data_IF_371323660633
#
_entry.id   IF_371323660633
#
_cell.length_a   1.000
_cell.length_b   1.000
_cell.length_c   1.000
_cell.angle_alpha   90.00
_cell.angle_beta   90.00
_cell.angle_gamma   90.00
#
_symmetry.space_group_name_H-M   'P 1'
#
loop_
_entity.id
_entity.type
_entity.pdbx_description
1 polymer ?
#
# COMPACT_ATOMS: atom_id res chain seq x y z
N UNK A 1 -51.43 -27.87 -44.73
CA UNK A 1 -50.49 -29.12 -43.61
C UNK A 1 -49.44 -28.34 -43.08
N UNK A 2 -49.24 -28.20 -41.98
CA UNK A 2 -47.97 -27.13 -41.69
C UNK A 2 -47.21 -28.63 -41.12
N UNK A 3 -45.61 -28.94 -42.03
CA UNK A 3 -45.03 -29.83 -41.45
C UNK A 3 -44.62 -30.14 -40.09
N UNK A 4 -44.38 -31.97 -39.60
CA UNK A 4 -43.82 -32.12 -38.46
C UNK A 4 -42.80 -31.94 -38.20
N UNK A 5 -41.86 -31.22 -39.00
CA UNK A 5 -40.39 -30.91 -38.73
C UNK A 5 -40.18 -29.69 -37.79
N UNK A 6 -41.20 -29.16 -37.40
CA UNK A 6 -40.71 -27.92 -36.68
C UNK A 6 -40.72 -28.27 -35.14
N UNK A 7 -41.50 -29.55 -34.83
CA UNK A 7 -41.45 -29.59 -33.12
C UNK A 7 -40.24 -30.16 -33.02
N UNK A 8 -39.88 -31.09 -33.79
CA UNK A 8 -38.41 -32.17 -33.39
C UNK A 8 -37.38 -31.05 -33.39
N UNK A 9 -36.79 -29.70 -33.95
CA UNK A 9 -36.52 -29.50 -34.24
C UNK A 9 -35.74 -28.33 -33.03
N UNK A 10 -37.14 -28.04 -32.46
CA UNK A 10 -37.74 -27.30 -31.21
C UNK A 10 -36.72 -27.79 -30.35
N UNK A 11 -37.16 -29.19 -29.67
CA UNK A 11 -36.63 -29.68 -29.24
C UNK A 11 -35.17 -29.80 -28.77
N UNK A 12 -34.93 -30.11 -30.04
CA UNK A 12 -32.87 -30.75 -29.88
C UNK A 12 -32.30 -29.06 -30.20
N UNK A 13 -33.08 -28.10 -30.46
CA UNK A 13 -32.43 -26.83 -29.83
C UNK A 13 -32.48 -26.61 -28.31
N UNK A 14 -33.19 -27.04 -27.48
CA UNK A 14 -33.65 -26.39 -26.46
C UNK A 14 -33.00 -27.41 -25.64
N UNK A 15 -32.24 -28.76 -26.03
CA UNK A 15 -31.43 -29.59 -25.36
C UNK A 15 -30.13 -29.39 -25.38
N UNK A 16 -29.63 -28.77 -26.53
CA UNK A 16 -28.32 -27.85 -26.80
C UNK A 16 -28.14 -27.03 -25.86
N UNK A 17 -29.39 -26.32 -25.98
CA UNK A 17 -29.20 -24.70 -25.20
C UNK A 17 -28.84 -24.88 -23.74
N UNK A 18 -29.48 -26.40 -23.21
CA UNK A 18 -29.51 -26.64 -21.45
C UNK A 18 -28.32 -27.01 -21.73
N UNK A 19 -27.45 -27.92 -22.26
CA UNK A 19 -26.41 -28.45 -22.10
C UNK A 19 -25.44 -27.46 -22.09
N UNK A 20 -25.29 -26.23 -23.26
CA UNK A 20 -24.42 -25.16 -22.88
C UNK A 20 -24.70 -24.22 -21.51
N UNK A 21 -25.46 -24.23 -21.03
CA UNK A 21 -25.97 -23.23 -19.83
C UNK A 21 -25.26 -24.17 -18.68
N UNK A 22 -25.74 -25.65 -19.28
CA UNK A 22 -24.87 -26.65 -18.03
C UNK A 22 -23.22 -26.70 -18.19
N UNK A 23 -22.61 -26.92 -19.05
CA UNK A 23 -21.40 -26.37 -19.11
C UNK A 23 -20.92 -25.19 -18.78
N UNK A 24 -21.27 -24.13 -19.32
CA UNK A 24 -21.61 -22.43 -18.66
C UNK A 24 -21.38 -22.27 -16.98
N UNK A 25 -22.37 -23.12 -16.31
CA UNK A 25 -22.46 -23.18 -15.07
C UNK A 25 -20.83 -23.54 -14.26
N UNK A 26 -20.52 -25.05 -15.39
CA UNK A 26 -19.90 -26.15 -14.42
C UNK A 26 -18.22 -25.22 -14.41
N UNK A 27 -18.34 -24.21 -15.70
CA UNK A 27 -16.94 -23.59 -15.89
C UNK A 27 -16.93 -22.58 -14.98
N UNK A 28 -18.08 -21.82 -15.07
CA UNK A 28 -18.14 -20.17 -14.09
C UNK A 28 -18.05 -20.41 -12.70
N UNK A 29 -19.19 -21.68 -11.99
CA UNK A 29 -19.60 -21.54 -10.89
C UNK A 29 -17.80 -21.91 -9.71
N UNK A 30 -16.99 -22.61 -10.40
CA UNK A 30 -15.68 -22.72 -9.67
C UNK A 30 -14.91 -21.47 -9.72
N UNK A 31 -15.41 -20.59 -10.69
CA UNK A 31 -14.69 -19.16 -10.20
C UNK A 31 -15.36 -18.16 -9.77
N UNK A 32 -16.91 -18.20 -10.01
CA UNK A 32 -17.67 -17.15 -8.69
C UNK A 32 -17.69 -18.00 -7.30
N UNK A 33 -17.44 -19.12 -7.44
CA UNK A 33 -16.94 -19.64 -5.78
C UNK A 33 -15.87 -19.36 -4.89
N UNK A 34 -14.55 -19.23 -5.76
CA UNK A 34 -13.50 -18.93 -5.55
C UNK A 34 -13.25 -17.37 -5.08
N UNK A 35 -14.30 -16.57 -6.23
CA UNK A 35 -13.91 -15.35 -5.92
C UNK A 35 -15.23 -14.81 -4.84
N UNK A 36 -16.22 -15.19 -4.23
CA UNK A 36 -17.39 -15.41 -3.07
C UNK A 36 -16.51 -15.58 -1.69
N UNK A 37 -15.29 -16.75 -2.05
CA UNK A 37 -14.85 -17.61 -0.68
C UNK A 37 -13.34 -16.17 -0.52
N UNK A 38 -12.73 -15.87 -1.20
CA UNK A 38 -12.00 -15.06 -1.32
C UNK A 38 -12.47 -13.54 -0.84
N UNK A 39 -13.50 -13.32 -1.19
CA UNK A 39 -13.80 -11.85 -0.97
C UNK A 39 -14.24 -11.78 0.78
N UNK A 40 -15.03 -13.11 1.18
CA UNK A 40 -15.22 -13.12 2.74
C UNK A 40 -14.23 -13.99 3.55
N UNK A 41 -13.29 -13.99 2.76
CA UNK A 41 -11.70 -14.66 3.57
C UNK A 41 -11.05 -12.93 4.06
N UNK A 42 -11.27 -11.87 3.74
CA UNK A 42 -10.91 -10.75 4.02
C UNK A 42 -11.98 -9.97 4.97
N UNK A 43 -13.50 -10.67 4.77
CA UNK A 43 -14.09 -8.98 4.87
C UNK A 43 -13.93 -9.26 6.88
N UNK A 44 -13.52 -9.73 7.25
CA UNK A 44 -12.97 -10.11 9.00
C UNK A 44 -11.74 -9.15 9.07
N UNK A 45 -11.02 -9.19 8.26
CA UNK A 45 -9.94 -7.62 8.53
C UNK A 45 -10.45 -6.83 8.25
N UNK A 46 -11.43 -6.57 6.51
CA UNK A 46 -11.57 -5.02 6.38
C UNK A 46 -12.42 -4.77 7.50
N UNK A 47 -13.61 -5.74 8.32
CA UNK A 47 -13.83 -4.74 9.34
C UNK A 47 -13.45 -4.12 10.21
N UNK A 48 -12.06 -4.75 10.54
CA UNK A 48 -11.02 -3.74 11.38
C UNK A 48 -10.22 -2.71 11.13
N UNK A 49 -10.38 -2.48 9.78
CA UNK A 49 -9.82 -1.31 9.28
C UNK A 49 -10.49 0.34 9.06
N UNK A 50 -10.29 1.00 10.52
CA UNK A 50 -11.70 2.14 10.77
C UNK A 50 -10.56 3.33 10.65
N UNK A 51 -11.21 4.76 10.84
CA UNK A 51 -10.56 6.16 10.84
C UNK A 51 -9.71 5.64 11.40
N UNK A 52 -9.27 5.12 13.10
CA UNK A 52 -8.54 5.24 13.81
C UNK A 52 -7.27 4.64 13.58
N UNK A 53 -7.42 3.19 12.76
CA UNK A 53 -6.36 2.52 11.90
C UNK A 53 -5.22 3.24 11.05
N UNK A 54 -6.43 4.29 10.24
CA UNK A 54 -6.36 5.35 9.17
C UNK A 54 -4.88 6.08 9.46
N UNK A 55 -5.45 6.59 10.73
CA UNK A 55 -4.69 7.67 11.81
C UNK A 55 -3.52 7.44 11.42
N UNK A 56 -3.07 6.36 11.73
CA UNK A 56 -1.64 5.77 12.41
C UNK A 56 -1.00 6.05 10.73
N UNK A 57 -1.77 5.93 9.14
CA UNK A 57 -0.73 5.53 8.42
C UNK A 57 -0.43 7.64 7.76
N UNK A 58 0.48 7.28 6.90
CA UNK A 58 0.97 8.67 6.12
C UNK A 58 0.72 8.56 4.87
N UNK A 59 1.08 9.58 4.51
CA UNK A 59 1.64 9.61 3.38
C UNK A 59 2.56 10.71 3.13
N UNK A 60 3.35 10.49 2.15
CA UNK A 60 5.48 11.05 2.04
C UNK A 60 5.13 11.98 0.55
N UNK A 61 5.09 13.11 0.59
CA UNK A 61 5.18 14.23 -0.67
C UNK A 61 6.25 14.30 -0.41
N UNK A 62 7.26 14.31 -1.24
CA UNK A 62 8.80 14.44 -1.52
C UNK A 62 8.14 16.04 -2.54
N UNK A 63 9.16 16.78 -2.17
CA UNK A 63 9.42 17.61 -3.08
C UNK A 63 10.44 18.30 -3.68
N UNK A 64 11.21 18.47 -4.50
CA UNK A 64 12.60 18.51 -5.42
C UNK A 64 12.65 20.06 -5.80
N UNK A 65 14.09 20.72 -5.67
CA UNK A 65 14.36 21.65 -6.16
C UNK A 65 15.23 21.27 -7.42
N UNK A 66 14.76 21.24 -8.33
CA UNK A 66 15.53 20.82 -10.12
C UNK A 66 16.15 22.06 -10.72
N UNK A 67 17.86 22.52 -10.40
CA UNK A 67 17.98 23.28 -10.85
C UNK A 67 18.86 22.79 -11.86
N UNK A 68 19.00 22.91 -13.02
CA UNK A 68 19.46 22.81 -14.40
C UNK A 68 20.42 24.19 -14.61
N UNK A 69 21.52 24.16 -15.76
CA UNK A 69 21.56 25.17 -16.71
C UNK A 69 20.64 26.20 -17.23
N UNK A 70 19.66 25.00 -17.54
CA UNK A 70 18.48 25.53 -18.86
C UNK A 70 17.73 26.20 -18.02
N UNK A 71 16.98 25.69 -16.51
CA UNK A 71 15.08 25.29 -15.52
C UNK A 71 16.10 25.60 -14.56
N UNK A 72 14.93 26.27 -13.52
CA UNK A 72 14.93 26.28 -12.29
C UNK A 72 13.36 25.74 -12.07
N UNK A 73 13.33 24.83 -11.40
CA UNK A 73 12.52 24.17 -11.52
C UNK A 73 12.17 23.43 -10.15
N UNK A 74 10.28 23.01 -9.31
CA UNK A 74 10.29 22.44 -8.33
C UNK A 74 9.33 21.35 -8.63
N UNK A 75 10.02 20.01 -8.40
CA UNK A 75 9.01 18.64 -8.69
C UNK A 75 8.22 18.23 -7.75
N UNK A 76 7.11 17.71 -7.36
CA UNK A 76 6.64 17.02 -6.63
C UNK A 76 5.96 15.65 -7.14
N UNK A 77 6.74 14.71 -5.81
CA UNK A 77 6.25 12.88 -6.00
C UNK A 77 4.66 12.97 -5.88
N UNK A 78 4.40 12.13 -6.43
CA UNK A 78 2.41 11.04 -6.12
C UNK A 78 2.29 11.03 -4.59
N UNK A 79 3.71 10.61 -3.91
CA UNK A 79 3.78 10.34 -2.21
C UNK A 79 4.19 8.54 -2.43
N UNK A 80 4.75 8.39 -1.00
CA UNK A 80 4.69 7.21 -0.74
C UNK A 80 4.00 7.01 0.48
N UNK A 81 4.40 6.00 1.26
CA UNK A 81 4.21 5.19 2.42
C UNK A 81 4.39 5.39 3.37
N UNK A 82 4.14 5.68 4.45
CA UNK A 82 4.58 5.08 5.97
C UNK A 82 3.66 5.09 6.97
N UNK A 83 4.02 4.81 8.04
CA UNK A 83 3.17 4.26 9.29
C UNK A 83 3.96 4.87 10.80
N UNK A 84 3.08 5.18 11.71
CA UNK A 84 3.55 5.66 12.45
C UNK A 84 3.29 4.82 14.06
N UNK A 85 4.66 4.84 14.46
CA UNK A 85 5.50 3.60 15.49
C UNK A 85 4.92 4.41 16.85
N UNK A 86 5.27 5.62 16.74
CA UNK A 86 5.89 5.91 18.24
C UNK A 86 5.41 7.91 18.39
N UNK A 87 5.23 8.54 19.60
CA UNK A 87 4.69 9.72 19.75
C UNK A 87 5.62 10.26 21.34
N UNK A 88 6.22 11.70 21.01
CA UNK A 88 6.68 11.93 21.85
C UNK A 88 6.27 13.53 22.11
N UNK A 89 4.91 13.71 22.97
CA UNK A 89 4.23 15.03 23.32
C UNK A 89 3.82 15.16 21.60
N UNK A 90 4.08 16.32 20.88
CA UNK A 90 3.44 16.33 19.36
C UNK A 90 4.29 16.21 18.47
N UNK A 91 5.48 15.30 18.39
CA UNK A 91 6.03 15.20 17.79
C UNK A 91 6.23 13.38 17.34
N UNK A 92 5.98 12.66 16.38
CA UNK A 92 5.21 11.71 15.32
C UNK A 92 6.40 10.90 15.19
N UNK A 93 6.63 9.76 14.94
CA UNK A 93 7.85 9.00 14.51
C UNK A 93 7.86 7.90 13.61
N UNK A 94 7.82 8.00 12.39
CA UNK A 94 7.15 7.16 11.83
C UNK A 94 8.22 6.08 10.47
N UNK A 95 7.97 5.29 10.48
CA UNK A 95 8.54 3.99 9.94
C UNK A 95 8.06 4.06 8.50
N UNK A 96 9.44 4.24 7.77
CA UNK A 96 9.07 4.15 5.76
C UNK A 96 10.11 3.62 5.23
N UNK A 97 9.86 3.48 3.83
CA UNK A 97 11.08 2.69 3.00
C UNK A 97 12.45 4.22 3.33
N UNK A 98 13.93 3.02 3.02
CA UNK A 98 15.13 4.06 3.16
C UNK A 98 14.70 4.82 1.78
N UNK A 99 14.69 3.70 0.24
CA UNK A 99 14.92 4.84 -0.82
C UNK A 99 14.03 5.97 -0.53
N UNK A 100 12.94 6.26 -0.67
CA UNK A 100 12.11 7.18 -0.33
C UNK A 100 12.74 8.42 0.18
N UNK A 101 13.30 8.57 1.66
CA UNK A 101 14.35 9.26 1.71
C UNK A 101 15.75 9.36 2.10
N UNK A 102 16.46 8.44 0.86
CA UNK A 102 17.84 8.22 0.72
C UNK A 102 18.44 9.49 -0.05
N UNK A 103 17.89 10.22 -0.85
CA UNK A 103 18.53 11.20 -1.52
C UNK A 103 17.80 12.87 -0.82
N UNK A 104 18.90 13.36 -0.34
CA UNK A 104 18.66 14.82 0.68
C UNK A 104 18.57 15.82 0.42
N UNK A 105 19.78 15.84 -1.15
CA UNK A 105 19.89 17.40 -1.68
C UNK A 105 19.12 18.03 -2.44
N UNK A 106 18.09 18.92 -1.73
CA UNK A 106 17.37 19.59 -2.55
C UNK A 106 15.82 19.36 -2.45
N UNK A 107 15.55 18.14 -1.69
CA UNK A 107 14.19 17.50 -1.00
C UNK A 107 13.93 17.75 0.48
N UNK A 108 12.40 17.67 0.33
CA UNK A 108 12.11 18.28 1.14
C UNK A 108 10.81 17.12 1.32
N UNK A 109 10.41 16.74 2.70
CA UNK A 109 9.24 15.52 2.52
C UNK A 109 8.21 16.95 3.38
N UNK A 110 6.87 16.22 2.80
CA UNK A 110 5.55 16.88 3.81
C UNK A 110 5.00 15.44 3.67
N UNK A 111 4.50 15.57 5.08
CA UNK A 111 3.32 14.68 5.22
C UNK A 111 1.78 15.08 5.35
N UNK A 112 1.36 14.59 4.52
CA UNK A 112 0.02 14.56 3.99
C UNK A 112 -1.13 13.19 5.37
N UNK A 113 -1.79 13.77 5.52
CA UNK A 113 -2.61 13.04 7.03
C UNK A 113 -3.92 12.51 6.75
N UNK A 114 -4.47 11.66 7.32
CA UNK A 114 -5.83 10.69 6.57
C UNK A 114 -6.64 11.82 7.27
N UNK A 115 -7.85 11.92 6.44
CA UNK A 115 -8.73 12.91 6.68
C UNK A 115 -8.75 14.37 5.75
N UNK A 116 -7.43 14.58 5.39
CA UNK A 116 -7.28 16.35 5.21
C UNK A 116 -7.49 16.11 3.65
N UNK A 117 -7.81 17.66 3.29
CA UNK A 117 -8.81 17.55 2.10
C UNK A 117 -6.95 17.36 0.69
N UNK A 118 -7.20 16.84 -0.25
CA UNK A 118 -6.14 16.27 -1.35
C UNK A 118 -6.25 17.84 -1.94
N UNK A 119 -4.64 18.17 -3.10
CA UNK A 119 -4.87 19.32 -3.44
C UNK A 119 -5.94 19.62 -4.44
N UNK A 120 -6.74 18.48 -5.16
CA UNK A 120 -7.66 18.46 -5.93
C UNK A 120 -9.10 19.22 -5.36
N UNK A 121 -8.92 18.72 -3.99
CA UNK A 121 -10.26 19.22 -2.69
C UNK A 121 -10.01 20.67 -2.20
N UNK A 122 -8.83 20.99 -2.22
CA UNK A 122 -8.08 22.64 -1.52
C UNK A 122 -8.29 23.67 -1.81
N UNK A 123 -9.46 24.76 -1.21
CA UNK A 123 -9.33 26.05 -1.98
C UNK A 123 -9.05 26.71 -0.40
N UNK A 124 -8.58 27.87 -0.84
CA UNK A 124 -8.27 29.04 0.54
C UNK A 124 -9.62 29.35 0.67
N UNK A 125 -9.98 30.12 1.55
CA UNK A 125 -10.80 30.63 2.31
C UNK A 125 -11.93 31.14 1.45
N UNK A 126 -11.24 32.28 0.76
CA UNK A 126 -12.65 32.76 -0.68
C UNK A 126 -12.58 31.76 -1.61
N UNK A 127 -12.51 30.59 -1.76
CA UNK A 127 -13.17 29.46 -2.12
C UNK A 127 -12.48 29.11 -3.47
N UNK A 128 -11.20 29.87 -3.59
CA UNK A 128 -10.32 29.82 -5.28
C UNK A 128 -9.42 28.48 -4.92
N UNK A 129 -9.04 28.03 -5.66
CA UNK A 129 -7.74 27.36 -5.92
C UNK A 129 -6.73 27.88 -5.94
N UNK A 130 -5.65 27.16 -4.74
CA UNK A 130 -3.95 27.62 -4.66
C UNK A 130 -2.97 26.84 -5.43
N UNK A 131 -2.12 27.43 -5.65
CA UNK A 131 -1.05 26.71 -6.46
C UNK A 131 -0.56 25.67 -5.53
N UNK A 132 -0.19 24.53 -6.64
CA UNK A 132 0.85 23.37 -5.63
C UNK A 132 1.50 23.60 -4.38
N UNK A 133 2.90 24.49 -4.78
CA UNK A 133 3.33 24.91 -3.88
C UNK A 133 2.25 25.74 -2.32
N UNK A 134 2.03 26.51 -2.10
CA UNK A 134 1.01 26.77 -1.48
C UNK A 134 0.19 25.76 -0.12
N UNK A 135 0.06 24.77 -1.35
CA UNK A 135 -0.91 23.47 -0.76
C UNK A 135 0.46 22.77 -0.20
N UNK A 136 1.23 22.36 -0.67
CA UNK A 136 2.35 21.18 0.04
C UNK A 136 2.82 22.59 1.50
N UNK A 137 3.08 23.84 1.21
CA UNK A 137 3.81 24.65 2.34
C UNK A 137 2.84 24.19 3.76
N UNK A 138 1.70 23.84 3.41
CA UNK A 138 0.80 23.71 4.91
C UNK A 138 1.19 22.61 4.87
N UNK A 139 1.15 21.19 4.94
CA UNK A 139 1.88 20.20 5.64
C UNK A 139 3.09 20.00 5.99
N UNK A 140 2.59 19.34 7.37
CA UNK A 140 3.49 19.06 8.35
C UNK A 140 5.00 18.80 7.80
N UNK A 141 6.36 19.20 8.28
CA UNK A 141 7.75 18.60 7.26
C UNK A 141 8.12 17.73 8.14
N UNK A 142 8.74 16.82 7.51
CA UNK A 142 9.15 15.95 7.95
C UNK A 142 10.94 15.94 7.79
N UNK A 143 11.42 15.36 8.90
CA UNK A 143 13.00 15.18 9.56
C UNK A 143 13.30 14.15 9.42
N UNK A 144 14.42 13.28 8.47
CA UNK A 144 14.94 12.09 8.99
C UNK A 144 15.56 12.21 10.37
N UNK A 145 15.26 11.29 11.17
CA UNK A 145 15.77 10.95 11.90
C UNK A 145 16.99 9.81 12.04
N UNK A 146 16.85 8.79 11.73
CA UNK A 146 17.26 7.51 11.50
C UNK A 146 17.37 6.44 9.84
N UNK A 147 18.66 6.29 9.28
CA UNK A 147 18.16 5.10 8.65
C UNK A 147 19.26 3.87 8.44
N UNK A 148 18.25 2.71 8.11
CA UNK A 148 18.89 1.55 8.18
C UNK A 148 18.75 0.89 6.43
N UNK A 149 20.11 1.66 5.89
CA UNK A 149 19.89 0.95 4.35
C UNK A 149 19.83 -0.50 3.75
N UNK A 150 20.81 -1.39 5.51
CA UNK A 150 20.60 -2.69 5.11
C UNK A 150 19.54 -3.78 5.24
N UNK A 151 18.29 -2.67 5.34
CA UNK A 151 16.93 -2.96 5.90
C UNK A 151 16.06 -2.21 4.41
N UNK A 152 16.65 -1.31 3.89
CA UNK A 152 15.90 -0.20 2.93
C UNK A 152 14.85 0.37 3.95
N UNK A 153 15.42 0.72 5.25
CA UNK A 153 14.21 1.51 5.93
C UNK A 153 14.65 2.89 6.51
N UNK A 154 13.48 3.41 6.91
CA UNK A 154 14.02 4.53 8.05
C UNK A 154 13.08 5.56 8.89
N UNK A 155 13.14 5.82 9.68
CA UNK A 155 12.76 6.90 10.66
C UNK A 155 12.78 8.31 10.02
N UNK A 156 11.84 8.90 10.07
CA UNK A 156 11.01 10.00 10.37
C UNK A 156 10.55 10.36 11.09
N UNK A 157 10.53 11.70 11.38
CA UNK A 157 9.72 12.42 12.79
C UNK A 157 9.23 13.70 11.91
N UNK A 158 7.78 13.74 12.54
CA UNK A 158 7.12 15.44 12.34
C UNK A 158 6.62 15.85 13.14
N UNK A 159 6.16 16.99 13.38
CA UNK A 159 5.12 17.98 14.67
C UNK A 159 3.88 18.10 14.51
N UNK A 160 2.85 17.89 14.94
CA UNK A 160 1.41 18.03 14.15
C UNK A 160 0.74 18.54 15.37
N UNK A 161 -0.61 19.36 15.67
CA UNK A 161 -1.49 19.29 17.00
C UNK A 161 -2.74 18.03 16.32
N UNK A 162 -2.66 17.63 15.28
CA UNK A 162 -3.45 16.54 15.35
C UNK A 162 -3.82 15.22 16.31
N UNK A 163 -4.35 14.60 16.33
CA UNK A 163 -4.47 13.39 17.40
C UNK A 163 -4.37 12.45 16.48
N UNK A 164 -2.85 11.54 16.37
CA UNK A 164 -3.29 10.89 15.71
C UNK A 164 -2.72 9.39 16.61
N UNK A 165 -3.10 8.41 15.56
CA UNK A 165 -2.83 7.19 16.31
C UNK A 165 -1.18 6.29 15.96
N UNK A 166 -0.79 5.67 16.64
CA UNK A 166 0.41 4.62 16.92
C UNK A 166 0.33 3.47 16.77
N UNK A 167 0.61 2.80 15.76
CA UNK A 167 0.43 0.61 16.00
C UNK A 167 1.49 0.25 16.34
N UNK A 168 0.96 -0.44 17.49
CA UNK A 168 2.43 -1.47 17.87
C UNK A 168 3.01 -2.48 16.98
N UNK A 169 4.36 -2.83 17.01
CA UNK A 169 5.10 -3.53 16.12
C UNK A 169 4.96 -4.93 17.06
N UNK A 170 4.80 -6.09 15.85
CA UNK A 170 3.83 -7.69 16.50
C UNK A 170 5.28 -8.25 17.04
N UNK A 171 5.00 -9.02 18.20
CA UNK A 171 6.19 -9.38 18.50
C UNK A 171 6.67 -10.75 17.87
N UNK A 172 5.46 -11.11 16.59
CA UNK A 172 5.52 -12.76 16.19
C UNK A 172 5.82 -11.97 14.97
N UNK A 173 7.22 -12.83 14.73
CA UNK A 173 8.02 -13.11 13.20
C UNK A 173 6.34 -13.50 12.17
N UNK A 174 5.89 -13.36 11.02
CA UNK A 174 5.49 -13.35 10.12
C UNK A 174 5.51 -14.85 9.27
N UNK A 175 4.49 -15.54 9.24
CA UNK A 175 4.96 -16.82 8.53
C UNK A 175 3.99 -17.18 7.32
N UNK A 176 4.68 -18.34 6.50
CA UNK A 176 3.71 -18.51 5.22
C UNK A 176 2.19 -19.04 5.20
N UNK A 177 1.50 -18.09 4.51
CA UNK A 177 -0.21 -18.20 4.94
C UNK A 177 -0.79 -17.35 5.81
N UNK A 178 0.14 -16.98 6.28
CA UNK A 178 -0.61 -15.85 6.91
C UNK A 178 -1.21 -14.80 6.53
N UNK A 179 -2.55 -14.38 6.92
CA UNK A 179 -3.73 -13.44 6.24
C UNK A 179 -3.01 -11.99 6.85
N UNK A 180 -2.45 -11.09 5.76
CA UNK A 180 -2.33 -9.61 5.71
C UNK A 180 -3.54 -8.46 5.39
N UNK A 181 -2.75 -7.31 5.78
CA UNK A 181 -3.66 -6.19 4.93
C UNK A 181 -2.09 -5.43 4.88
N UNK A 182 -2.25 -4.78 4.24
CA UNK A 182 -1.11 -3.70 3.31
C UNK A 182 -2.03 -2.42 3.40
N UNK A 183 -1.68 -1.51 4.01
CA UNK A 183 -2.32 0.03 4.11
C UNK A 183 -1.04 1.39 3.41
N UNK A 184 -1.33 1.90 2.39
CA UNK A 184 -0.94 2.72 1.98
C UNK A 184 -1.26 3.77 0.55
N UNK A 185 -0.27 4.02 0.16
CA UNK A 185 -0.91 5.32 -0.87
C UNK A 185 -0.36 4.72 -2.57
N UNK A 186 -0.68 3.50 -2.82
CA UNK A 186 -0.71 3.04 -4.36
C UNK A 186 -0.83 4.21 -5.27
N UNK A 187 -0.68 3.86 -6.15
CA UNK A 187 -0.98 5.33 -7.76
C UNK A 187 -1.14 6.40 -7.43
N UNK A 188 -0.91 7.03 -6.22
CA UNK A 188 -1.55 8.53 -6.12
C UNK A 188 -2.80 8.23 -5.20
N UNK A 189 -3.35 6.98 -5.30
CA UNK A 189 -4.31 7.11 -4.37
C UNK A 189 -3.97 7.10 -2.91
N UNK A 190 -5.03 7.55 -1.74
CA UNK A 190 -4.75 7.94 -0.48
C UNK A 190 -4.89 6.55 0.63
N UNK A 191 -4.48 6.23 1.49
CA UNK A 191 -4.92 5.49 2.65
C UNK A 191 -5.87 4.42 2.14
N UNK A 192 -5.44 3.12 1.19
CA UNK A 192 -5.74 2.18 0.73
C UNK A 192 -5.23 0.71 1.09
N UNK A 193 -6.60 0.39 1.49
CA UNK A 193 -5.83 -1.39 1.96
C UNK A 193 -6.26 -2.37 1.31
N UNK A 194 -5.24 -3.20 0.67
CA UNK A 194 -5.32 -4.48 0.20
C UNK A 194 -4.92 -5.48 1.11
N UNK A 195 -5.81 -6.68 0.53
CA UNK A 195 -5.45 -7.78 1.23
C UNK A 195 -4.87 -8.92 1.02
N UNK A 196 -4.37 -9.79 1.23
CA UNK A 196 -3.63 -10.88 1.15
C UNK A 196 -2.98 -11.86 2.12
N UNK A 197 -1.67 -12.63 1.20
CA UNK A 197 -1.31 -13.47 2.78
C UNK A 197 0.14 -13.45 2.27
N UNK A 198 1.43 -14.15 3.27
CA UNK A 198 2.22 -14.47 2.94
C UNK A 198 2.79 -15.39 1.91
N UNK A 199 3.27 -15.46 0.83
CA UNK A 199 3.50 -16.32 -0.35
C UNK A 199 4.54 -17.01 -0.11
N UNK A 200 5.15 -16.96 0.08
CA UNK A 200 7.06 -17.46 0.04
C UNK A 200 6.79 -18.07 1.69
N UNK A 201 7.88 -19.51 1.09
CA UNK A 201 7.95 -20.42 2.68
C UNK A 201 9.15 -20.13 3.35
N UNK A 202 10.00 -18.98 2.47
CA UNK A 202 11.06 -18.48 3.34
C UNK A 202 11.52 -16.99 2.71
N UNK A 203 12.24 -16.71 3.45
CA UNK A 203 12.96 -15.20 3.06
C UNK A 203 13.75 -15.41 1.70
N UNK A 204 13.21 -14.44 0.70
CA UNK A 204 13.81 -14.48 -0.75
C UNK A 204 14.89 -13.41 -0.82
N UNK A 205 15.51 -13.44 -1.68
CA UNK A 205 16.46 -12.05 -2.00
C UNK A 205 15.73 -11.67 -3.24
N UNK A 206 15.16 -10.18 -2.79
CA UNK A 206 14.83 -9.78 -3.52
C UNK A 206 15.52 -8.28 -4.40
N UNK A 207 15.81 -7.38 -4.73
CA UNK A 207 16.31 -6.75 -5.55
C UNK A 207 15.96 -5.34 -6.20
N UNK A 208 16.34 -4.51 -5.94
CA UNK A 208 15.27 -3.21 -6.05
C UNK A 208 15.77 -2.52 -7.51
N UNK A 209 15.37 -2.30 -8.83
CA UNK A 209 15.51 -1.56 -9.62
C UNK A 209 16.66 -0.59 -9.54
N UNK A 210 16.57 0.29 -8.43
CA UNK A 210 17.13 1.65 -8.33
C UNK A 210 18.64 1.31 -8.04
N UNK A 211 19.04 0.14 -7.34
CA UNK A 211 20.26 -0.61 -6.91
C UNK A 211 20.18 0.03 -5.59
N UNK A 212 18.74 0.17 -4.90
CA UNK A 212 19.48 0.37 -3.06
C UNK A 212 19.91 -0.98 -2.39
N UNK A 213 20.53 -2.46 -2.62
CA UNK A 213 20.64 -3.19 -2.46
C UNK A 213 20.07 -4.39 -3.08
N UNK A 214 19.99 -5.13 -1.85
CA UNK A 214 19.25 -6.89 -2.18
C UNK A 214 19.22 -7.10 -0.57
N UNK A 215 17.86 -7.43 -0.39
CA UNK A 215 17.60 -7.61 1.31
C UNK A 215 16.71 -9.11 1.02
N UNK A 216 16.65 -9.96 2.03
CA UNK A 216 15.93 -10.81 2.52
C UNK A 216 14.42 -10.63 2.64
N UNK A 217 13.71 -10.72 2.10
CA UNK A 217 12.07 -10.06 2.15
C UNK A 217 11.12 -11.52 2.39
N UNK A 218 10.00 -11.10 2.60
CA UNK A 218 9.26 -12.19 2.69
C UNK A 218 8.06 -11.66 1.45
N UNK A 219 7.93 -12.46 0.15
CA UNK A 219 6.99 -11.92 -0.35
C UNK A 219 4.93 -12.41 0.18
N UNK A 220 4.82 -11.57 -0.22
CA UNK A 220 2.89 -11.40 -0.98
C UNK A 220 2.33 -11.07 -1.39
N UNK A 221 0.65 -11.30 -1.49
CA UNK A 221 0.13 -11.37 -2.60
C UNK A 221 -0.99 -10.60 -2.61
N UNK A 222 -1.10 -9.46 -0.95
CA UNK A 222 -1.29 -8.21 -1.36
C UNK A 222 -1.13 -7.12 -2.27
N UNK A 223 -2.19 -6.47 -3.03
CA UNK A 223 -1.47 -5.66 -3.98
C UNK A 223 -0.95 -4.17 -3.83
N UNK A 224 0.46 -4.11 -3.98
CA UNK A 224 0.98 -2.84 -4.22
C UNK A 224 1.85 -2.16 -5.43
N UNK A 225 1.29 -1.22 -5.74
CA UNK A 225 2.32 -0.39 -6.70
C UNK A 225 3.33 0.59 -6.21
N UNK A 226 3.78 1.26 -7.56
CA UNK A 226 4.22 2.79 -6.95
C UNK A 226 3.72 3.73 -5.66
N UNK A 227 4.12 4.66 -4.92
CA UNK A 227 4.03 4.62 -3.76
C UNK A 227 3.62 4.04 -2.50
N UNK A 228 3.34 2.88 -2.76
CA UNK A 228 3.51 1.72 -1.87
C UNK A 228 4.47 1.33 -1.06
N UNK A 229 5.50 2.05 -1.47
CA UNK A 229 7.09 1.71 -0.24
C UNK A 229 7.03 2.91 0.72
N UNK A 230 7.05 1.93 2.03
CA UNK A 230 6.72 1.82 3.52
C UNK A 230 5.74 2.11 3.83
N UNK A 231 4.72 1.55 3.45
CA UNK A 231 3.36 0.94 3.67
C UNK A 231 3.14 -0.21 4.95
N UNK A 232 2.76 -0.11 5.77
CA UNK A 232 2.76 -0.77 6.96
C UNK A 232 1.94 -2.46 6.93
N UNK A 233 2.38 -3.36 6.66
CA UNK A 233 1.91 -4.62 6.76
C UNK A 233 1.32 -5.68 8.13
N UNK A 234 -0.42 -5.59 8.26
CA UNK A 234 -0.77 -5.81 9.12
C UNK A 234 -1.37 -7.39 9.37
N UNK A 235 -1.14 -7.83 10.57
CA UNK A 235 -1.69 -8.97 10.91
C UNK A 235 -3.38 -8.97 11.34
N UNK A 236 -3.77 -10.09 11.70
CA UNK A 236 -5.28 -10.14 12.12
C UNK A 236 -5.45 -9.00 13.35
N UNK A 237 -4.11 -8.87 14.30
CA UNK A 237 -4.15 -8.26 15.81
C UNK A 237 -4.42 -6.69 14.98
N UNK A 238 -4.18 -6.24 13.68
CA UNK A 238 -3.94 -5.10 13.23
C UNK A 238 -2.23 -4.36 13.92
N UNK A 239 -1.55 -5.76 13.92
CA UNK A 239 0.07 -5.26 14.45
C UNK A 239 0.62 -4.86 13.26
N UNK A 240 1.83 -4.45 13.30
CA UNK A 240 3.20 -4.29 12.55
C UNK A 240 3.65 -5.34 12.05
N UNK A 241 3.91 -6.09 11.44
CA UNK A 241 4.62 -7.47 10.91
C UNK A 241 5.42 -7.37 9.87
N UNK A 242 5.10 -6.07 9.31
CA UNK A 242 6.19 -5.75 7.97
C UNK A 242 6.39 -4.38 7.57
N UNK A 243 7.10 -4.27 6.38
CA UNK A 243 7.34 -2.73 5.71
C UNK A 243 7.38 -3.57 4.45
N UNK A 244 6.46 -2.88 3.79
CA UNK A 244 6.68 -2.40 2.55
C UNK A 244 7.58 -2.08 1.75
N UNK A 245 8.88 -2.38 0.89
CA UNK A 245 9.75 -2.28 0.23
C UNK A 245 9.96 -1.84 -1.16
N UNK A 246 8.47 -2.75 -1.63
CA UNK A 246 8.80 -2.88 -3.15
C UNK A 246 8.02 -3.82 -3.56
N UNK A 247 7.92 -3.98 -4.73
CA UNK A 247 6.92 -5.31 -5.73
C UNK A 247 7.70 -5.68 -6.84
N UNK A 248 6.84 -7.06 -7.06
CA UNK A 248 7.49 -7.52 -8.65
C UNK A 248 6.70 -7.15 -9.41
N UNK A 249 6.66 -7.37 -10.85
CA UNK A 249 5.94 -7.44 -12.02
C UNK A 249 6.24 -8.62 -12.91
N UNK A 250 5.43 -8.93 -13.78
CA UNK A 250 5.41 -10.50 -14.37
C UNK A 250 5.88 -9.54 -16.19
N UNK A 251 6.08 -10.91 -17.02
CA UNK A 251 6.64 -9.79 -18.44
C UNK A 251 5.87 -8.89 -18.93
N UNK A 252 4.74 -8.89 -18.47
CA UNK A 252 3.79 -8.04 -19.08
C UNK A 252 3.19 -6.73 -17.90
N UNK A 253 3.87 -6.26 -17.08
CA UNK A 253 4.07 -5.61 -16.43
C UNK A 253 2.51 -5.52 -15.26
N UNK A 254 2.43 -6.76 -15.23
CA UNK A 254 1.61 -6.87 -13.94
C UNK A 254 1.82 -7.27 -12.39
N UNK A 255 1.14 -6.93 -11.69
CA UNK A 255 1.34 -6.83 -10.39
C UNK A 255 1.88 -8.83 -10.00
N UNK A 256 3.04 -9.24 -9.67
CA UNK A 256 3.21 -10.25 -9.28
C UNK A 256 2.99 -11.15 -7.72
N UNK A 257 4.09 -10.37 -6.99
CA UNK A 257 4.24 -10.05 -5.23
C UNK A 257 4.83 -8.95 -4.99
N UNK A 258 4.48 -8.48 -3.70
CA UNK A 258 4.88 -7.17 -2.78
C UNK A 258 6.19 -8.12 -2.21
N UNK A 259 7.14 -7.27 -1.68
CA UNK A 259 8.46 -7.24 -0.87
C UNK A 259 8.24 -6.72 0.50
N UNK A 260 8.17 -7.86 1.40
CA UNK A 260 8.45 -6.95 2.77
C UNK A 260 9.48 -7.40 3.74
N UNK A 261 9.98 -6.37 4.14
CA UNK A 261 10.85 -6.39 5.70
C UNK A 261 10.26 -6.44 7.00
N UNK A 262 10.47 -7.80 7.27
CA UNK A 262 9.63 -8.16 8.67
C UNK A 262 9.73 -7.59 10.02
N UNK A 263 8.81 -7.42 10.63
CA UNK A 263 8.77 -6.82 12.09
C UNK A 263 10.55 -7.56 12.84
N UNK A 264 10.49 -8.96 12.77
CA UNK A 264 11.74 -9.48 13.49
C UNK A 264 13.55 -8.77 12.68
N UNK A 265 13.21 -8.52 11.81
CA UNK A 265 14.14 -7.58 11.68
C UNK A 265 14.39 -6.13 11.57
N UNK A 266 13.46 -5.08 12.45
CA UNK A 266 13.62 -4.23 12.54
C UNK A 266 13.09 -3.35 13.93
N UNK A 267 12.74 -4.64 14.60
CA UNK A 267 11.51 -3.88 15.71
C UNK A 267 13.01 -3.49 17.13
N UNK A 268 13.91 -4.23 17.12
CA UNK A 268 14.67 -4.00 18.22
C UNK A 268 15.50 -2.48 17.39
N UNK A 269 16.03 -2.36 16.76
CA UNK A 269 16.15 -1.27 16.19
C UNK A 269 15.81 0.00 15.91
N UNK A 270 14.42 -0.67 16.29
CA UNK A 270 13.80 0.96 15.95
C UNK A 270 12.57 1.22 17.41
N UNK A 271 13.05 0.37 18.70
CA UNK A 271 12.60 0.44 19.88
C UNK A 271 13.01 1.69 20.85
N UNK A 272 13.67 2.54 20.49
CA UNK A 272 14.16 4.12 21.09
C UNK A 272 12.80 5.18 20.44
N UNK A 273 11.99 4.69 19.18
CA UNK A 273 10.96 5.18 19.17
C UNK A 273 9.62 4.83 19.29
N UNK A 274 9.07 3.96 19.98
CA UNK A 274 8.04 3.20 20.08
C UNK A 274 7.77 4.04 21.29
#
# INVERSE_FOLDING_TARGET
MKSPKSKKSRITSIVILIWILSIAVIIIAPSVYQYICKSREHEDLASKIDDELLKANVCIIAKEHIVTKESDNISYSEGASGVIIGKEGKTYYVLTAYHIVSETEGKEYGIFLYGEQTYKEYKDAAGKWVPYDNYYDRLPKAEIVDTYEEFDLAVISFETEADLNVLEISDDAPEHGDRIVVVGNPEGERFVSSYGKITSKEMVQFETNDGFGSNQVWEHNAYVAEGSSGSAILNENMEIVGINIGGGEDFLGRFRSGAMIPCDCFKEIVEEYI
#
